data_IF_138589904255
#
_entry.id   IF_138589904255
#
_cell.length_a   1.000
_cell.length_b   1.000
_cell.length_c   1.000
_cell.angle_alpha   90.00
_cell.angle_beta   90.00
_cell.angle_gamma   90.00
#
_symmetry.space_group_name_H-M   'P 1'
#
loop_
_entity.id
_entity.type
_entity.pdbx_description
1 polymer ?
#
# COMPACT_ATOMS: atom_id res chain seq x y z
N UNK A 1 14.23 -23.33 29.72
CA UNK A 1 12.91 -22.52 30.83
C UNK A 1 13.64 -21.50 29.98
N UNK A 2 14.75 -20.73 30.89
CA UNK A 2 14.78 -19.56 30.29
C UNK A 2 15.19 -18.84 29.51
N UNK A 3 15.63 -19.32 28.55
CA UNK A 3 15.61 -18.86 26.82
C UNK A 3 14.35 -18.96 26.38
N UNK A 4 13.69 -20.07 26.80
CA UNK A 4 11.97 -19.88 26.24
C UNK A 4 11.06 -18.82 26.84
N UNK A 5 11.67 -18.61 28.10
CA UNK A 5 10.64 -16.92 28.70
C UNK A 5 11.22 -15.91 27.83
N UNK A 6 12.44 -15.92 27.65
CA UNK A 6 12.91 -14.43 27.37
C UNK A 6 12.35 -14.44 25.54
N UNK A 7 12.58 -16.06 24.58
CA UNK A 7 12.11 -15.75 23.34
C UNK A 7 10.37 -15.19 23.02
N UNK A 8 9.94 -16.08 24.12
CA UNK A 8 7.73 -15.53 25.03
C UNK A 8 8.20 -13.63 25.06
N UNK A 9 8.69 -13.08 26.14
CA UNK A 9 9.18 -12.30 25.99
C UNK A 9 8.95 -11.04 25.36
N UNK A 10 10.24 -11.69 24.09
CA UNK A 10 10.71 -10.88 22.72
C UNK A 10 9.26 -10.65 21.77
N UNK A 11 8.64 -12.19 21.98
CA UNK A 11 7.97 -12.46 21.21
C UNK A 11 6.20 -11.82 20.82
N UNK A 12 6.37 -11.56 22.89
CA UNK A 12 5.14 -10.53 23.17
C UNK A 12 5.10 -8.96 22.72
N UNK A 13 6.54 -9.07 22.91
CA UNK A 13 7.33 -7.63 23.02
C UNK A 13 7.10 -6.65 22.21
N UNK A 14 7.22 -7.89 20.93
CA UNK A 14 7.18 -7.42 19.41
C UNK A 14 5.66 -7.11 18.49
N UNK A 15 5.30 -7.88 19.63
CA UNK A 15 4.07 -7.56 18.83
C UNK A 15 2.91 -6.54 19.88
N UNK A 16 3.77 -6.26 20.96
CA UNK A 16 2.74 -5.03 21.34
C UNK A 16 3.75 -3.62 20.62
N UNK A 17 4.39 -3.50 20.42
CA UNK A 17 5.41 -2.47 19.50
C UNK A 17 4.31 -2.33 17.97
N UNK A 18 4.00 -3.68 17.92
CA UNK A 18 3.04 -3.60 16.25
C UNK A 18 2.09 -3.42 16.42
N UNK A 19 1.31 -3.26 18.00
CA UNK A 19 0.02 -2.86 17.87
C UNK A 19 -0.60 -1.64 18.22
N UNK A 20 0.77 -0.41 18.78
CA UNK A 20 1.03 0.54 18.59
C UNK A 20 1.23 1.68 17.66
N UNK A 21 1.81 0.87 16.47
CA UNK A 21 1.84 1.94 15.70
C UNK A 21 0.67 2.72 15.06
N UNK A 22 0.97 3.74 14.75
CA UNK A 22 -0.65 4.50 13.70
C UNK A 22 -0.83 3.24 12.54
N UNK A 23 -1.54 3.33 12.30
CA UNK A 23 -2.69 2.99 11.19
C UNK A 23 -3.40 3.60 10.26
N UNK A 24 -3.78 3.44 9.14
CA UNK A 24 -4.68 3.77 8.38
C UNK A 24 -5.39 2.62 7.20
N UNK A 25 -6.90 2.35 7.36
CA UNK A 25 -7.69 1.71 6.49
C UNK A 25 -8.34 2.50 5.48
N UNK A 26 -8.58 1.76 4.06
CA UNK A 26 -9.58 2.92 3.40
C UNK A 26 -9.64 1.77 2.04
N UNK A 27 -10.03 2.52 1.19
CA UNK A 27 -9.83 2.50 -0.32
C UNK A 27 -8.97 3.52 -0.71
N UNK A 28 -8.68 2.94 -2.18
CA UNK A 28 -8.06 4.10 -3.06
C UNK A 28 -8.64 3.10 -4.65
N UNK A 29 -9.12 4.74 -5.08
CA UNK A 29 -9.83 4.71 -6.73
C UNK A 29 -8.50 4.91 -7.20
N UNK A 30 -8.15 3.94 -8.37
CA UNK A 30 -6.93 3.94 -9.35
C UNK A 30 -7.69 4.31 -10.53
N UNK A 31 -6.87 4.32 -11.50
CA UNK A 31 -7.23 4.33 -13.05
C UNK A 31 -7.66 2.86 -13.34
N UNK A 32 -7.41 1.60 -13.19
CA UNK A 32 -7.71 0.45 -13.37
C UNK A 32 -8.62 0.00 -12.48
N UNK A 33 -9.00 0.47 -11.10
CA UNK A 33 -9.58 -0.59 -10.40
C UNK A 33 -10.15 0.50 -8.82
N UNK A 34 -10.19 -0.54 -8.06
CA UNK A 34 -10.76 -0.17 -6.67
C UNK A 34 -9.62 -1.17 -5.83
N UNK A 35 -8.95 -0.40 -4.52
CA UNK A 35 -8.23 -1.33 -4.03
C UNK A 35 -8.60 -0.88 -2.57
N UNK A 36 -8.66 -2.08 -1.68
CA UNK A 36 -8.38 -1.82 0.01
C UNK A 36 -7.30 -1.57 -0.08
N UNK A 37 -6.77 -0.36 1.04
CA UNK A 37 -5.80 -0.10 1.43
C UNK A 37 -5.11 -0.09 2.50
N UNK A 38 -4.13 -0.63 3.41
CA UNK A 38 -3.92 -0.49 4.64
C UNK A 38 -2.69 -0.36 4.96
N UNK A 39 -2.29 0.80 5.88
CA UNK A 39 -1.20 0.93 6.14
C UNK A 39 -0.63 0.82 7.00
N UNK A 40 0.47 0.96 7.75
CA UNK A 40 1.25 0.62 8.89
C UNK A 40 2.73 1.32 9.31
N UNK A 41 2.50 2.62 9.87
CA UNK A 41 3.62 3.49 9.94
C UNK A 41 4.73 2.46 10.75
N UNK A 42 6.04 2.53 10.49
CA UNK A 42 6.89 1.45 11.25
C UNK A 42 8.02 2.50 11.81
N UNK A 43 8.75 1.84 12.31
CA UNK A 43 9.76 1.99 13.23
C UNK A 43 10.13 3.38 14.25
N UNK A 44 8.79 3.94 14.35
CA UNK A 44 8.42 5.01 15.62
C UNK A 44 8.62 6.76 14.25
N UNK A 45 8.84 6.04 13.01
CA UNK A 45 9.13 7.55 12.03
C UNK A 45 8.04 7.40 11.58
N UNK A 46 8.17 8.43 10.12
CA UNK A 46 7.26 9.00 9.57
C UNK A 46 6.33 7.68 8.13
N UNK A 47 8.13 7.06 7.88
CA UNK A 47 7.53 5.73 6.80
C UNK A 47 6.42 4.75 7.32
N UNK A 48 5.99 4.35 5.93
CA UNK A 48 5.16 3.36 6.51
C UNK A 48 4.91 2.38 5.30
N UNK A 49 4.49 1.17 5.86
CA UNK A 49 4.12 -0.09 5.18
C UNK A 49 2.68 0.29 4.38
N UNK A 50 2.39 -0.18 3.41
CA UNK A 50 1.32 0.13 2.74
C UNK A 50 1.42 -1.51 1.99
N UNK A 51 -0.29 -2.41 2.10
CA UNK A 51 -0.53 -3.21 1.83
C UNK A 51 -1.73 -3.04 1.15
N UNK A 52 -1.84 -3.63 -0.22
CA UNK A 52 -3.38 -3.00 -1.21
C UNK A 52 -4.10 -4.32 -1.61
N UNK A 53 -5.27 -4.56 -1.81
CA UNK A 53 -6.03 -5.89 -2.46
C UNK A 53 -6.85 -4.91 -3.35
N UNK A 54 -6.71 -5.30 -4.70
CA UNK A 54 -6.88 -4.90 -6.05
C UNK A 54 -7.77 -5.32 -6.61
N UNK A 55 -8.91 -5.19 -7.11
CA UNK A 55 -9.62 -5.59 -8.57
C UNK A 55 -10.10 -4.64 -9.60
N UNK A 56 -9.08 -5.40 -10.17
CA UNK A 56 -8.84 -4.44 -11.47
C UNK A 56 -9.69 -4.63 -12.25
N UNK A 57 -10.59 -3.42 -13.21
CA UNK A 57 -11.70 -3.86 -14.38
C UNK A 57 -12.85 -4.26 -13.93
N UNK A 58 -12.90 -3.81 -12.55
CA UNK A 58 -14.59 -3.16 -11.76
C UNK A 58 -14.82 -4.28 -11.07
N UNK A 59 -16.05 -4.66 -10.73
CA UNK A 59 -16.59 -6.04 -10.58
C UNK A 59 -16.97 -6.99 -11.23
N UNK A 60 -17.02 -6.36 -12.60
CA UNK A 60 -17.05 -7.70 -13.84
C UNK A 60 -16.37 -8.47 -14.00
N UNK A 61 -14.77 -8.28 -13.76
CA UNK A 61 -13.85 -9.41 -13.89
C UNK A 61 -13.30 -9.86 -12.49
N UNK A 62 -12.74 -11.15 -12.92
CA UNK A 62 -12.17 -11.73 -11.52
C UNK A 62 -10.33 -11.08 -11.25
N UNK A 63 -9.96 -10.28 -11.92
CA UNK A 63 -8.85 -9.71 -11.99
C UNK A 63 -8.36 -9.43 -10.78
N UNK A 64 -7.62 -9.64 -10.41
CA UNK A 64 -6.96 -8.77 -8.72
C UNK A 64 -5.73 -9.23 -8.84
N UNK A 65 -5.15 -8.10 -8.07
CA UNK A 65 -4.01 -7.70 -7.41
C UNK A 65 -3.61 -7.43 -5.78
N UNK A 66 -2.56 -7.94 -5.27
CA UNK A 66 -2.09 -7.73 -4.16
C UNK A 66 -0.65 -6.68 -4.17
N UNK A 67 -0.66 -5.67 -3.09
CA UNK A 67 0.18 -4.88 -3.37
C UNK A 67 1.52 -4.74 -2.35
N UNK A 68 2.56 -4.95 -1.91
CA UNK A 68 3.63 -4.61 -0.76
C UNK A 68 4.27 -3.61 -1.07
N UNK A 69 4.21 -2.18 -0.01
CA UNK A 69 5.41 -1.30 -0.65
C UNK A 69 5.37 -0.65 1.04
N UNK A 70 6.93 -0.34 0.70
CA UNK A 70 7.58 0.37 1.92
C UNK A 70 7.88 1.83 1.26
N UNK A 71 7.12 2.59 1.87
CA UNK A 71 6.82 4.25 1.79
C UNK A 71 7.82 4.79 2.49
N UNK A 72 8.87 6.01 2.27
CA UNK A 72 9.95 6.88 3.09
C UNK A 72 9.20 7.99 2.76
N UNK A 73 9.15 8.82 3.74
CA UNK A 73 8.41 9.77 3.74
C UNK A 73 9.71 10.87 3.80
N UNK A 74 9.71 11.60 2.21
CA UNK A 74 10.29 12.54 1.79
C UNK A 74 10.42 14.04 2.64
N UNK A 75 9.54 14.62 2.86
CA UNK A 75 9.15 15.89 3.32
C UNK A 75 7.71 15.75 3.94
N UNK A 76 7.52 16.49 5.31
CA UNK A 76 5.70 16.45 5.43
C UNK A 76 5.99 18.52 5.51
N UNK A 77 5.70 18.92 4.74
CA UNK A 77 5.32 20.45 5.23
C UNK A 77 3.94 21.09 5.85
N UNK A 78 4.41 21.77 6.28
CA UNK A 78 3.41 22.92 7.47
C UNK A 78 2.69 23.72 6.76
N UNK A 79 1.91 23.45 5.71
CA UNK A 79 0.92 24.15 4.54
C UNK A 79 -0.25 24.12 4.94
N UNK A 80 -0.81 23.99 6.33
CA UNK A 80 -2.13 24.20 6.38
C UNK A 80 -1.87 24.04 8.35
N UNK A 81 -2.56 24.89 8.78
CA UNK A 81 -2.52 24.58 10.74
C UNK A 81 -3.00 23.72 11.41
N UNK A 82 -4.02 22.60 10.61
CA UNK A 82 -3.93 21.52 11.51
C UNK A 82 -3.81 20.35 9.89
N UNK A 83 -3.80 18.89 10.77
CA UNK A 83 -3.47 17.99 9.90
C UNK A 83 -2.13 17.91 9.72
N UNK A 84 -1.55 17.19 9.21
CA UNK A 84 -0.67 16.28 9.09
C UNK A 84 -0.24 16.21 7.07
N UNK A 85 0.77 16.83 7.01
CA UNK A 85 1.25 16.75 5.52
C UNK A 85 2.24 15.58 5.01
N UNK A 86 1.91 14.77 4.10
CA UNK A 86 3.32 14.10 3.85
C UNK A 86 3.30 13.69 2.06
N UNK A 87 4.67 13.94 2.16
CA UNK A 87 5.06 13.61 0.44
C UNK A 87 6.15 12.52 1.00
N UNK A 88 5.51 11.40 -0.06
CA UNK A 88 6.36 9.95 0.13
C UNK A 88 6.45 9.21 -1.07
N UNK A 89 7.69 8.50 -1.21
CA UNK A 89 7.85 7.48 -1.82
C UNK A 89 8.10 6.03 -2.12
N UNK A 90 8.28 5.32 -2.32
CA UNK A 90 8.29 3.43 -2.02
C UNK A 90 8.63 2.71 -3.09
N UNK A 91 9.33 1.83 -3.00
CA UNK A 91 9.77 0.70 -3.58
C UNK A 91 8.45 -0.63 -3.28
N UNK A 92 7.86 -1.42 -4.09
CA UNK A 92 7.33 -2.38 -3.89
C UNK A 92 7.34 -3.44 -4.57
N UNK A 93 6.34 -4.93 -4.39
CA UNK A 93 6.42 -5.74 -4.90
C UNK A 93 4.78 -6.28 -5.27
N UNK A 94 5.00 -6.61 -6.60
CA UNK A 94 3.32 -6.49 -7.29
C UNK A 94 3.24 -8.47 -7.03
N UNK A 95 1.54 -9.35 -6.71
CA UNK A 95 1.09 -10.17 -7.45
C UNK A 95 -0.51 -9.91 -7.75
N UNK A 96 -0.20 -10.43 -9.33
CA UNK A 96 -1.69 -10.31 -9.75
C UNK A 96 -2.08 -11.63 -10.13
N UNK A 97 -3.45 -11.60 -10.55
CA UNK A 97 -3.95 -12.82 -11.64
C UNK A 97 -4.95 -11.92 -12.45
N UNK A 98 -4.49 -12.03 -13.94
CA UNK A 98 -4.89 -11.35 -14.50
C UNK A 98 -5.01 -12.38 -15.67
N UNK A 99 -6.30 -12.27 -17.13
CA UNK A 99 -6.54 -12.95 -18.40
C UNK A 99 -5.22 -12.79 -18.86
N UNK A 100 -4.74 -13.65 -19.92
CA UNK A 100 -4.20 -13.56 -20.86
C UNK A 100 -4.94 -13.27 -22.33
N UNK A 101 -3.82 -13.02 -23.35
CA UNK A 101 -4.50 -12.42 -24.70
C UNK A 101 -5.27 -13.90 -24.86
N UNK A 102 -5.51 -14.92 -24.69
CA UNK A 102 -6.36 -16.11 -24.82
C UNK A 102 -7.13 -16.58 -23.66
N UNK A 103 -7.86 -15.43 -22.98
CA UNK A 103 -8.85 -15.12 -21.64
C UNK A 103 -8.31 -16.43 -20.90
N UNK A 104 -7.20 -16.71 -20.55
CA UNK A 104 -6.66 -17.84 -19.75
C UNK A 104 -6.23 -16.67 -18.51
N UNK A 105 -7.03 -17.35 -16.96
CA UNK A 105 -6.21 -16.72 -15.58
C UNK A 105 -5.00 -16.96 -15.76
N UNK A 106 -3.78 -15.82 -15.26
CA UNK A 106 -2.39 -15.93 -15.94
C UNK A 106 -2.12 -15.36 -14.32
N UNK A 107 -1.44 -15.58 -13.69
CA UNK A 107 0.27 -15.56 -12.35
C UNK A 107 0.65 -13.94 -12.89
N UNK A 108 0.72 -12.62 -12.50
CA UNK A 108 2.01 -12.32 -13.06
C UNK A 108 2.26 -11.59 -11.18
N UNK A 109 3.72 -11.28 -11.56
CA UNK A 109 4.69 -11.29 -10.10
C UNK A 109 5.16 -10.07 -11.04
N UNK A 110 5.69 -8.96 -9.66
CA UNK A 110 6.91 -8.18 -10.59
C UNK A 110 7.14 -6.78 -9.43
N UNK A 111 7.24 -5.97 -9.86
CA UNK A 111 7.48 -4.25 -8.77
C UNK A 111 6.33 -3.30 -9.43
N UNK A 112 6.26 -2.92 -8.08
CA UNK A 112 5.59 -1.55 -7.86
C UNK A 112 6.03 -0.59 -7.34
N UNK A 113 5.85 0.75 -7.61
CA UNK A 113 6.65 1.94 -7.05
C UNK A 113 5.28 3.01 -7.23
N UNK A 114 5.76 3.74 -5.98
CA UNK A 114 4.69 4.27 -5.51
C UNK A 114 5.46 5.91 -5.32
N UNK A 115 4.75 7.37 -5.47
CA UNK A 115 4.79 8.25 -5.06
C UNK A 115 3.58 8.73 -5.13
N UNK A 116 3.67 9.86 -3.99
CA UNK A 116 2.54 10.41 -3.45
C UNK A 116 2.32 11.83 -2.10
N UNK A 117 0.72 12.07 -2.23
CA UNK A 117 1.37 13.42 -1.61
C UNK A 117 0.02 12.85 -0.31
N UNK A 118 -0.41 12.70 0.62
CA UNK A 118 -0.95 12.96 1.86
C UNK A 118 -1.36 13.96 2.65
N UNK A 119 -2.53 13.91 3.29
CA UNK A 119 -3.02 14.57 4.26
C UNK A 119 -3.71 14.61 5.37
N UNK A 120 -3.12 14.29 6.67
CA UNK A 120 -3.93 13.71 7.65
C UNK A 120 -4.41 14.68 8.19
N UNK A 121 -6.31 14.29 8.83
CA UNK A 121 -6.60 15.46 9.12
C UNK A 121 -6.45 15.28 10.69
N UNK A 122 -7.00 16.11 11.50
CA UNK A 122 -7.05 16.26 13.23
C UNK A 122 -8.19 15.12 13.77
N UNK A 123 -9.11 14.93 12.97
CA UNK A 123 -9.73 13.68 12.86
C UNK A 123 -9.34 12.40 12.26
N UNK A 124 -9.63 11.03 12.67
CA UNK A 124 -9.37 10.03 11.65
C UNK A 124 -9.96 9.74 10.43
N UNK A 125 -9.42 10.64 9.44
CA UNK A 125 -9.22 10.23 7.67
C UNK A 125 -7.97 10.95 7.68
N UNK A 126 -7.87 9.87 6.55
CA UNK A 126 -6.55 10.79 6.03
C UNK A 126 -7.10 10.58 4.40
N UNK A 127 -6.53 11.19 3.30
CA UNK A 127 -6.71 11.39 2.04
C UNK A 127 -5.48 11.29 1.22
N UNK A 128 -4.72 10.47 0.33
CA UNK A 128 -4.13 10.69 -0.80
C UNK A 128 -4.45 11.02 -2.03
N UNK A 129 -3.45 11.58 -2.84
CA UNK A 129 -3.20 11.44 -3.92
C UNK A 129 -1.99 10.81 -4.34
N UNK A 130 -1.62 9.27 -5.49
CA UNK A 130 -0.40 8.89 -5.55
C UNK A 130 -0.37 8.62 -7.42
N UNK A 131 0.58 8.38 -7.66
CA UNK A 131 0.73 7.43 -8.74
C UNK A 131 1.50 6.25 -8.58
N UNK A 132 1.43 4.89 -9.13
CA UNK A 132 1.79 3.79 -8.83
C UNK A 132 1.94 2.56 -10.29
N UNK A 133 3.22 2.94 -10.60
CA UNK A 133 3.68 2.33 -12.16
C UNK A 133 3.76 1.09 -11.31
N UNK A 134 3.58 -0.22 -12.26
CA UNK A 134 3.51 -1.33 -12.01
C UNK A 134 4.61 -1.73 -13.40
N UNK A 135 5.44 -2.95 -13.09
CA UNK A 135 5.82 -4.14 -14.10
C UNK A 135 6.04 -5.36 -13.29
N UNK A 136 5.35 -6.47 -14.20
CA UNK A 136 5.22 -7.45 -13.87
C UNK A 136 5.86 -8.20 -14.84
N UNK A 137 6.08 -9.40 -14.79
CA UNK A 137 5.92 -10.33 -15.38
C UNK A 137 5.26 -11.63 -15.33
N UNK A 138 5.23 -12.31 -16.09
CA UNK A 138 4.27 -13.52 -16.28
C UNK A 138 4.17 -14.26 -17.17
N UNK A 139 3.94 -15.92 -17.57
CA UNK A 139 3.43 -16.76 -18.48
C UNK A 139 2.74 -16.01 -19.57
N UNK A 140 2.15 -15.17 -19.79
CA UNK A 140 1.53 -14.12 -20.66
C UNK A 140 2.50 -13.00 -21.13
N UNK A 141 3.87 -13.15 -20.86
CA UNK A 141 5.26 -11.70 -21.11
C UNK A 141 4.91 -10.98 -20.29
N UNK A 142 5.22 -9.53 -20.55
CA UNK A 142 5.80 -8.56 -19.69
C UNK A 142 4.36 -7.24 -19.96
N UNK A 143 3.73 -7.18 -18.77
CA UNK A 143 3.02 -6.54 -18.33
C UNK A 143 2.90 -5.35 -17.02
N UNK A 144 2.04 -4.34 -17.82
CA UNK A 144 2.76 -2.84 -16.75
C UNK A 144 1.25 -1.89 -17.07
N UNK A 145 0.94 -1.39 -15.72
CA UNK A 145 0.51 -0.13 -15.58
C UNK A 145 0.71 1.38 -16.54
N UNK A 146 1.50 0.99 -17.07
CA UNK A 146 2.52 2.75 -17.59
C UNK A 146 2.84 3.33 -16.88
N UNK A 147 3.65 4.60 -17.21
CA UNK A 147 4.05 5.39 -16.13
C UNK A 147 3.32 6.58 -15.07
N UNK A 148 1.84 6.11 -15.52
CA UNK A 148 1.05 7.46 -15.32
C UNK A 148 -0.18 6.16 -15.12
N UNK A 149 -0.31 5.61 -13.57
CA UNK A 149 -1.63 5.33 -13.01
C UNK A 149 -1.60 5.97 -11.83
N UNK A 150 -2.19 7.26 -12.10
CA UNK A 150 -2.98 7.66 -10.42
C UNK A 150 -4.20 6.95 -10.10
N UNK A 151 -3.97 7.39 -8.26
CA UNK A 151 -4.98 6.90 -7.49
C UNK A 151 -5.29 7.94 -6.90
N UNK A 152 -6.84 7.94 -6.03
CA UNK A 152 -6.72 9.22 -4.80
C UNK A 152 -7.09 7.84 -4.04
N UNK A 153 -6.88 7.94 -3.06
CA UNK A 153 -7.24 7.45 -1.44
C UNK A 153 -7.72 7.71 -0.93
N UNK A 154 -8.70 7.50 0.25
CA UNK A 154 -9.36 7.70 1.50
C UNK A 154 -9.39 6.74 1.94
N UNK A 155 -8.73 7.14 3.78
CA UNK A 155 -8.63 5.93 4.43
C UNK A 155 -8.81 6.80 5.88
N UNK A 156 -9.63 5.60 6.85
CA UNK A 156 -9.65 5.71 8.48
C UNK A 156 -8.56 5.58 9.07
N UNK A 157 -7.85 6.29 9.63
CA UNK A 157 -6.22 6.76 10.57
C UNK A 157 -6.85 6.68 12.19
N UNK A 158 -6.21 5.50 12.79
CA UNK A 158 -5.91 4.95 14.41
C UNK A 158 -5.27 5.05 14.60
#
# INVERSE_FOLDING_TARGET
MKKALLALAILIGSATIAFAQPKSLGGRLGNYGIDISFENYVFGGPDFLEFGLGLDNGFSTSDFHVDGIYNFMIVQPDWTPKGKWGFYAGPGASFAVWDNDDDEKTVYAGFVGNVGLEYTFWFPLQLSVDFRPRLMFGDGGLRGDGPFSLGIGVRYSF
#
